data_IF_114515327149
#
_entry.id   IF_114515327149
#
_cell.length_a   1.000
_cell.length_b   1.000
_cell.length_c   1.000
_cell.angle_alpha   90.00
_cell.angle_beta   90.00
_cell.angle_gamma   90.00
#
_symmetry.space_group_name_H-M   'P 1'
#
loop_
_entity.id
_entity.type
_entity.pdbx_description
1 polymer ?
2 non-polymer ?
3 non-polymer ?
4 non-polymer ?
5 water ?
#
# COMPACT_ATOMS: atom_id res chain seq x y z
N UNK A 6 4.58 -3.74 16.92
CA UNK A 6 5.98 -3.87 16.36
C UNK A 6 6.19 -2.87 15.23
N UNK A 7 7.33 -2.18 15.26
CA UNK A 7 7.59 -1.08 14.34
C UNK A 7 8.96 -1.20 13.64
N UNK A 8 9.08 -0.54 12.50
CA UNK A 8 10.31 -0.53 11.78
C UNK A 8 10.78 0.89 11.63
N UNK A 9 12.06 1.11 11.83
CA UNK A 9 12.63 2.44 11.68
C UNK A 9 12.91 2.71 10.23
N UNK A 10 12.22 3.75 9.71
CA UNK A 10 12.34 4.22 8.33
C UNK A 10 13.61 5.00 8.17
N UNK A 11 14.07 5.18 6.94
CA UNK A 11 15.30 5.92 6.67
C UNK A 11 15.15 7.40 6.96
N UNK A 12 13.99 7.79 7.49
CA UNK A 12 13.71 9.18 7.80
C UNK A 12 13.68 9.42 9.31
N UNK A 13 13.92 8.36 10.07
CA UNK A 13 13.92 8.44 11.52
C UNK A 13 12.58 8.07 12.12
N UNK A 14 11.52 8.26 11.34
CA UNK A 14 10.17 7.95 11.79
C UNK A 14 9.96 6.45 11.91
N UNK A 15 8.94 6.05 12.66
CA UNK A 15 8.63 4.64 12.86
C UNK A 15 7.34 4.26 12.14
N UNK A 16 7.27 3.01 11.68
CA UNK A 16 6.09 2.51 10.97
C UNK A 16 5.70 1.15 11.55
N UNK A 17 4.44 0.99 11.99
CA UNK A 17 3.96 -0.33 12.44
C UNK A 17 4.04 -1.33 11.30
N UNK A 18 4.51 -2.54 11.59
CA UNK A 18 4.83 -3.51 10.52
C UNK A 18 3.56 -4.21 9.97
N UNK A 19 2.50 -4.19 10.78
CA UNK A 19 1.18 -4.61 10.37
C UNK A 19 0.30 -3.37 10.02
N UNK A 20 -0.26 -3.38 8.84
CA UNK A 20 -1.07 -2.23 8.37
C UNK A 20 -2.47 -2.70 8.01
N UNK A 21 -3.43 -1.80 8.20
CA UNK A 21 -4.85 -2.07 7.86
C UNK A 21 -5.14 -1.54 6.45
N UNK A 22 -5.47 -2.42 5.49
CA UNK A 22 -5.84 -1.94 4.17
C UNK A 22 -7.30 -1.45 4.14
N UNK A 23 -7.58 -0.39 3.36
CA UNK A 23 -8.94 0.22 3.41
C UNK A 23 -9.65 0.29 2.05
N UNK A 24 -8.94 -0.06 0.98
CA UNK A 24 -9.60 -0.13 -0.33
C UNK A 24 -10.69 -1.18 -0.24
N UNK A 25 -11.83 -0.82 -0.84
CA UNK A 25 -12.79 -1.84 -1.23
C UNK A 25 -13.36 -1.58 -2.63
N UNK A 26 -13.80 -2.65 -3.32
CA UNK A 26 -14.38 -2.68 -4.65
C UNK A 26 -15.51 -1.61 -4.73
N UNK A 27 -15.68 -1.00 -5.91
CA UNK A 27 -16.63 0.08 -6.15
C UNK A 27 -17.99 -0.28 -5.60
N UNK A 28 -18.38 -1.54 -5.65
CA UNK A 28 -19.74 -1.94 -5.26
C UNK A 28 -20.03 -1.90 -3.73
N UNK A 29 -19.01 -1.70 -2.92
CA UNK A 29 -19.18 -1.65 -1.47
C UNK A 29 -19.53 -0.25 -1.02
N UNK A 30 -20.66 -0.10 -0.32
CA UNK A 30 -21.08 1.25 0.10
C UNK A 30 -19.96 2.00 0.81
N UNK A 31 -19.83 3.33 0.62
CA UNK A 31 -18.73 4.04 1.32
C UNK A 31 -18.89 4.05 2.84
N UNK A 32 -20.10 3.77 3.32
CA UNK A 32 -20.34 3.74 4.77
C UNK A 32 -19.56 2.63 5.51
N UNK A 33 -19.34 1.53 4.80
CA UNK A 33 -18.62 0.36 5.30
C UNK A 33 -17.20 0.68 5.78
N UNK A 34 -16.50 1.60 5.11
CA UNK A 34 -15.12 2.00 5.49
C UNK A 34 -15.04 2.55 6.90
N UNK A 35 -16.14 3.17 7.31
CA UNK A 35 -16.23 3.83 8.61
C UNK A 35 -16.19 2.78 9.73
N UNK A 36 -17.15 1.85 9.74
CA UNK A 36 -17.20 0.93 10.86
C UNK A 36 -15.99 0.03 10.84
N UNK A 37 -15.58 -0.46 9.65
CA UNK A 37 -14.39 -1.35 9.54
C UNK A 37 -13.12 -0.71 10.09
N UNK A 38 -12.92 0.59 9.81
CA UNK A 38 -11.74 1.29 10.32
C UNK A 38 -11.80 1.43 11.85
N UNK A 39 -12.98 1.72 12.39
CA UNK A 39 -13.18 1.71 13.86
C UNK A 39 -12.89 0.32 14.42
N UNK A 40 -13.47 -0.72 13.84
CA UNK A 40 -13.15 -2.11 14.26
C UNK A 40 -11.66 -2.42 14.31
N UNK A 41 -10.92 -1.97 13.27
CA UNK A 41 -9.48 -2.26 13.17
C UNK A 41 -8.71 -1.64 14.30
N UNK A 42 -8.94 -0.36 14.57
CA UNK A 42 -8.25 0.33 15.68
C UNK A 42 -8.45 -0.38 17.03
N UNK A 43 -9.72 -0.69 17.30
CA UNK A 43 -10.20 -1.46 18.49
C UNK A 43 -9.51 -2.80 18.63
N UNK A 44 -9.46 -3.55 17.51
CA UNK A 44 -8.68 -4.82 17.50
C UNK A 44 -7.18 -4.62 17.72
N UNK A 45 -6.68 -3.43 17.39
CA UNK A 45 -5.28 -3.13 17.64
C UNK A 45 -4.47 -2.63 16.48
N UNK A 46 -5.09 -2.44 15.32
CA UNK A 46 -4.32 -1.90 14.18
C UNK A 46 -3.97 -0.45 14.48
N UNK A 47 -2.76 -0.05 14.15
CA UNK A 47 -2.31 1.32 14.40
C UNK A 47 -1.87 1.99 13.10
N UNK A 48 -1.50 1.18 12.10
CA UNK A 48 -1.07 1.70 10.82
C UNK A 48 -2.13 1.46 9.75
N UNK A 49 -2.86 2.51 9.40
CA UNK A 49 -3.92 2.41 8.39
C UNK A 49 -3.46 3.00 7.06
N UNK A 50 -3.91 2.40 5.96
CA UNK A 50 -3.55 2.86 4.63
C UNK A 50 -4.77 3.33 3.87
N UNK A 51 -4.62 4.45 3.16
CA UNK A 51 -5.68 5.03 2.37
C UNK A 51 -5.06 5.94 1.33
N UNK A 52 -5.87 6.41 0.40
CA UNK A 52 -5.40 7.28 -0.67
C UNK A 52 -6.57 7.96 -1.35
N UNK A 53 -6.28 9.03 -2.09
CA UNK A 53 -7.34 9.77 -2.77
C UNK A 53 -8.18 8.87 -3.66
N UNK A 54 -7.53 7.90 -4.29
CA UNK A 54 -8.21 6.95 -5.17
C UNK A 54 -9.43 6.24 -4.54
N UNK A 55 -9.31 5.85 -3.28
CA UNK A 55 -10.27 4.96 -2.67
C UNK A 55 -11.61 5.58 -2.35
N UNK A 56 -11.71 6.90 -2.49
CA UNK A 56 -12.99 7.57 -2.25
C UNK A 56 -13.51 7.36 -0.84
N UNK A 57 -12.59 7.07 0.07
CA UNK A 57 -12.94 6.71 1.44
C UNK A 57 -12.29 7.61 2.48
N UNK A 58 -11.41 8.50 2.04
CA UNK A 58 -10.67 9.37 2.95
C UNK A 58 -11.52 10.00 4.04
N UNK A 59 -12.75 10.36 3.72
CA UNK A 59 -13.64 11.03 4.66
C UNK A 59 -14.09 10.07 5.75
N UNK A 60 -14.47 8.85 5.36
CA UNK A 60 -14.92 7.82 6.31
C UNK A 60 -13.80 7.38 7.23
N UNK A 61 -12.65 7.07 6.65
CA UNK A 61 -11.49 6.64 7.44
C UNK A 61 -11.10 7.74 8.42
N UNK A 62 -11.17 8.98 7.98
CA UNK A 62 -10.86 10.12 8.81
C UNK A 62 -11.84 10.23 9.95
N UNK A 63 -13.13 10.08 9.68
CA UNK A 63 -14.17 10.04 10.73
C UNK A 63 -13.81 8.98 11.74
N UNK A 64 -13.58 7.76 11.26
CA UNK A 64 -13.23 6.64 12.14
C UNK A 64 -12.05 6.95 13.06
N UNK A 65 -10.94 7.42 12.50
CA UNK A 65 -9.74 7.63 13.27
C UNK A 65 -9.99 8.73 14.34
N UNK A 66 -10.76 9.73 13.99
CA UNK A 66 -10.88 10.88 14.88
C UNK A 66 -11.84 10.53 16.01
N UNK A 67 -12.85 9.72 15.70
CA UNK A 67 -13.70 9.08 16.72
C UNK A 67 -12.86 8.34 17.77
N UNK A 68 -11.90 7.55 17.28
CA UNK A 68 -11.06 6.74 18.17
C UNK A 68 -10.13 7.55 19.01
N UNK A 69 -9.70 8.70 18.48
CA UNK A 69 -8.90 9.72 19.21
C UNK A 69 -9.75 10.52 20.23
N UNK A 70 -10.99 10.84 19.86
CA UNK A 70 -11.89 11.60 20.76
C UNK A 70 -12.42 10.74 21.96
N UNK A 71 -12.77 9.49 21.67
CA UNK A 71 -13.18 8.55 22.70
C UNK A 71 -12.02 8.24 23.65
N UNK A 72 -10.80 8.61 23.25
CA UNK A 72 -9.63 8.35 24.09
C UNK A 72 -8.92 7.02 23.91
N UNK A 73 -9.46 6.14 23.06
CA UNK A 73 -8.83 4.82 22.73
C UNK A 73 -7.37 4.97 22.30
N UNK A 74 -7.13 5.89 21.36
CA UNK A 74 -5.78 6.21 20.87
C UNK A 74 -5.56 7.70 20.85
N UNK A 75 -4.29 8.08 20.84
CA UNK A 75 -3.80 9.46 20.61
C UNK A 75 -3.36 9.50 19.14
N UNK A 76 -3.32 10.68 18.53
CA UNK A 76 -2.90 10.81 17.09
C UNK A 76 -1.53 10.26 16.78
N UNK A 77 -0.59 10.46 17.70
CA UNK A 77 0.76 9.91 17.61
C UNK A 77 0.81 8.39 17.63
N UNK A 78 -0.26 7.75 18.14
CA UNK A 78 -0.34 6.27 18.14
C UNK A 78 -0.82 5.71 16.79
N UNK A 79 -1.35 6.58 15.92
CA UNK A 79 -1.90 6.14 14.64
C UNK A 79 -0.90 6.48 13.57
N UNK A 80 -0.63 5.53 12.66
CA UNK A 80 0.20 5.79 11.48
C UNK A 80 -0.68 5.71 10.24
N UNK A 81 -0.96 6.89 9.70
CA UNK A 81 -1.89 7.00 8.60
C UNK A 81 -1.19 7.36 7.27
N UNK A 82 -1.42 6.54 6.25
CA UNK A 82 -0.86 6.75 4.92
C UNK A 82 -1.89 7.29 3.92
N UNK A 83 -1.44 8.21 3.07
CA UNK A 83 -2.23 8.69 1.93
C UNK A 83 -1.41 8.57 0.65
N UNK A 84 -2.07 8.66 -0.50
CA UNK A 84 -1.39 8.53 -1.78
C UNK A 84 -1.84 9.52 -2.79
N UNK A 85 -0.85 10.05 -3.52
CA UNK A 85 -1.05 11.07 -4.51
C UNK A 85 -1.51 10.38 -5.79
N UNK A 86 -2.67 10.78 -6.31
CA UNK A 86 -3.24 10.01 -7.44
C UNK A 86 -2.63 10.48 -8.78
N UNK A 87 -2.62 9.61 -9.80
CA UNK A 87 -2.10 9.93 -11.15
C UNK A 87 -2.50 11.27 -11.84
N UNK A 88 -3.64 11.84 -11.41
CA UNK A 88 -4.15 13.08 -11.98
C UNK A 88 -3.47 14.32 -11.34
N UNK A 89 -2.64 14.13 -10.29
CA UNK A 89 -1.90 15.24 -9.67
C UNK A 89 -0.36 15.15 -9.59
N UNK A 90 0.22 14.33 -10.47
CA UNK A 90 1.65 14.26 -10.68
C UNK A 90 2.29 15.63 -10.96
N UNK A 91 1.59 16.51 -11.68
CA UNK A 91 2.21 17.80 -12.04
C UNK A 91 2.65 18.52 -10.75
N UNK A 92 3.90 18.98 -10.73
CA UNK A 92 4.50 19.57 -9.55
C UNK A 92 3.61 20.54 -8.78
N UNK A 93 2.94 21.46 -9.47
CA UNK A 93 2.12 22.46 -8.83
C UNK A 93 0.76 21.95 -8.29
N UNK A 94 0.40 20.71 -8.68
CA UNK A 94 -0.81 20.03 -8.26
C UNK A 94 -0.62 19.15 -7.04
N UNK A 95 0.62 18.79 -6.72
CA UNK A 95 0.94 17.88 -5.58
C UNK A 95 0.46 18.38 -4.21
N UNK A 96 0.83 19.61 -3.83
CA UNK A 96 0.41 20.11 -2.53
C UNK A 96 -1.13 20.24 -2.46
N UNK A 97 -1.78 20.79 -3.51
CA UNK A 97 -3.22 20.84 -3.38
C UNK A 97 -3.83 19.45 -3.16
N UNK A 98 -3.30 18.45 -3.84
CA UNK A 98 -3.88 17.10 -3.69
C UNK A 98 -3.78 16.63 -2.24
N UNK A 99 -2.60 16.83 -1.68
CA UNK A 99 -2.36 16.40 -0.30
C UNK A 99 -3.27 17.19 0.61
N UNK A 100 -3.39 18.49 0.36
CA UNK A 100 -4.19 19.36 1.22
C UNK A 100 -5.69 18.99 1.16
N UNK A 101 -6.12 18.58 -0.03
CA UNK A 101 -7.48 18.07 -0.23
C UNK A 101 -7.74 16.79 0.53
N UNK A 102 -6.83 15.81 0.44
CA UNK A 102 -6.93 14.65 1.36
C UNK A 102 -7.04 15.06 2.83
N UNK A 103 -6.23 16.02 3.20
CA UNK A 103 -6.26 16.42 4.61
C UNK A 103 -7.56 17.04 5.06
N UNK A 104 -8.16 17.83 4.17
CA UNK A 104 -9.44 18.47 4.46
C UNK A 104 -10.54 17.43 4.53
N UNK A 105 -10.44 16.37 3.72
CA UNK A 105 -11.42 15.30 3.74
C UNK A 105 -11.26 14.48 5.02
N UNK A 106 -10.01 14.19 5.41
CA UNK A 106 -9.73 13.43 6.64
C UNK A 106 -10.04 14.26 7.90
N UNK A 107 -9.99 15.58 7.79
CA UNK A 107 -10.04 16.44 8.96
C UNK A 107 -8.86 16.15 9.89
N UNK A 108 -7.65 16.15 9.33
CA UNK A 108 -6.42 15.87 10.08
C UNK A 108 -5.46 16.93 9.61
N UNK A 109 -4.46 17.30 10.41
CA UNK A 109 -3.50 18.33 9.97
C UNK A 109 -2.30 17.76 9.23
N UNK A 110 -2.06 16.45 9.34
CA UNK A 110 -0.94 15.84 8.61
C UNK A 110 -1.05 14.31 8.51
N UNK A 111 -0.49 13.76 7.44
CA UNK A 111 -0.46 12.32 7.26
C UNK A 111 0.88 11.81 7.70
N UNK A 112 0.94 10.59 8.15
CA UNK A 112 2.21 10.06 8.52
C UNK A 112 3.07 9.72 7.31
N UNK A 113 2.44 9.41 6.19
CA UNK A 113 3.16 8.90 5.01
C UNK A 113 2.38 9.30 3.75
N UNK A 114 3.10 9.78 2.74
CA UNK A 114 2.48 10.17 1.49
C UNK A 114 3.26 9.58 0.37
N UNK A 115 2.56 8.82 -0.48
CA UNK A 115 3.14 8.09 -1.60
C UNK A 115 2.66 8.54 -2.93
N UNK A 116 3.60 8.51 -3.87
CA UNK A 116 3.26 8.59 -5.28
C UNK A 116 2.62 7.25 -5.58
N UNK A 117 1.35 7.27 -6.00
CA UNK A 117 0.54 6.06 -5.99
C UNK A 117 0.89 5.10 -7.14
N UNK A 118 1.26 5.67 -8.30
CA UNK A 118 1.53 4.87 -9.53
C UNK A 118 2.32 5.74 -10.49
N UNK A 119 3.34 5.16 -11.14
CA UNK A 119 4.23 6.07 -11.83
C UNK A 119 3.73 6.62 -13.18
N UNK A 120 2.59 6.16 -13.65
CA UNK A 120 2.01 6.66 -14.90
C UNK A 120 1.01 7.82 -14.60
N UNK A 121 1.19 9.01 -15.24
CA UNK A 121 0.33 10.16 -14.97
C UNK A 121 -0.87 10.20 -15.87
N UNK A 122 -1.93 10.84 -15.44
CA UNK A 122 -3.10 11.02 -16.28
C UNK A 122 -3.54 12.47 -16.30
N UNK A 123 -4.46 12.78 -17.20
CA UNK A 123 -4.89 14.18 -17.41
C UNK A 123 -5.41 14.77 -16.13
N UNK A 124 -4.96 15.98 -15.80
CA UNK A 124 -5.46 16.64 -14.58
C UNK A 124 -6.96 16.91 -14.67
N UNK A 125 -7.64 16.89 -13.52
CA UNK A 125 -9.10 17.06 -13.41
C UNK A 125 -9.66 16.17 -12.32
N UNK A 126 -10.97 16.23 -12.14
CA UNK A 126 -11.69 15.44 -11.10
C UNK A 126 -11.77 13.95 -11.38
N UNK A 127 -11.82 13.61 -12.65
CA UNK A 127 -11.90 12.21 -12.95
C UNK A 127 -10.57 11.45 -12.69
N UNK A 128 -10.68 10.42 -11.86
CA UNK A 128 -9.51 9.58 -11.51
C UNK A 128 -8.95 8.81 -12.71
N UNK A 129 -9.81 8.40 -13.64
CA UNK A 129 -9.33 7.75 -14.86
C UNK A 129 -9.99 8.43 -16.04
N UNK A 130 -9.39 9.51 -16.54
CA UNK A 130 -10.10 10.32 -17.54
C UNK A 130 -10.00 9.63 -18.89
N UNK A 131 -11.14 9.58 -19.59
CA UNK A 131 -11.20 8.98 -20.92
C UNK A 131 -11.71 9.95 -22.01
N UNK A 132 -11.21 9.79 -23.23
CA UNK A 132 -11.78 10.54 -24.38
C UNK A 132 -13.23 10.01 -24.68
N UNK A 133 -13.89 10.62 -25.68
CA UNK A 133 -15.26 10.27 -26.01
C UNK A 133 -15.38 8.86 -26.59
N UNK A 134 -14.28 8.19 -26.87
CA UNK A 134 -14.34 6.81 -27.34
C UNK A 134 -13.93 5.83 -26.19
N UNK A 135 -13.69 6.35 -25.00
CA UNK A 135 -13.31 5.49 -23.85
C UNK A 135 -11.82 5.24 -23.71
N UNK A 136 -11.04 5.97 -24.48
CA UNK A 136 -9.59 5.79 -24.46
C UNK A 136 -9.02 6.66 -23.35
N UNK A 137 -8.09 6.08 -22.57
CA UNK A 137 -7.49 6.80 -21.46
C UNK A 137 -6.60 8.00 -21.82
N UNK A 138 -6.85 9.12 -21.14
CA UNK A 138 -6.06 10.31 -21.42
C UNK A 138 -4.86 10.40 -20.48
N UNK A 139 -3.72 9.89 -20.96
CA UNK A 139 -2.46 9.95 -20.19
C UNK A 139 -1.80 11.32 -20.28
N UNK A 140 -0.87 11.55 -19.36
CA UNK A 140 -0.22 12.85 -19.23
C UNK A 140 1.25 12.52 -19.28
N UNK A 141 2.07 13.53 -19.55
CA UNK A 141 3.51 13.38 -19.61
C UNK A 141 4.10 14.29 -18.52
N UNK A 142 4.60 13.69 -17.45
CA UNK A 142 5.15 14.42 -16.29
C UNK A 142 6.45 13.74 -15.92
N UNK A 143 7.48 14.55 -15.61
CA UNK A 143 8.77 14.09 -15.06
C UNK A 143 8.53 13.66 -13.61
N UNK A 144 8.74 12.39 -13.30
CA UNK A 144 8.53 11.88 -11.93
C UNK A 144 9.51 12.51 -10.90
N UNK A 145 10.71 12.88 -11.37
CA UNK A 145 11.69 13.65 -10.58
C UNK A 145 11.12 14.97 -10.11
N UNK A 146 10.36 15.65 -10.97
CA UNK A 146 9.63 16.89 -10.62
C UNK A 146 8.49 16.57 -9.65
N UNK A 147 7.77 15.47 -9.90
CA UNK A 147 6.74 15.08 -8.94
C UNK A 147 7.36 14.87 -7.56
N UNK A 148 8.47 14.14 -7.53
CA UNK A 148 9.14 13.84 -6.27
C UNK A 148 9.60 15.11 -5.53
N UNK A 149 10.12 16.09 -6.27
CA UNK A 149 10.60 17.30 -5.60
C UNK A 149 9.43 18.04 -4.95
N UNK A 150 8.23 17.99 -5.56
CA UNK A 150 7.04 18.59 -4.90
C UNK A 150 6.58 17.77 -3.71
N UNK A 151 6.71 16.45 -3.80
CA UNK A 151 6.44 15.63 -2.66
C UNK A 151 7.37 15.96 -1.50
N UNK A 152 8.65 16.18 -1.78
CA UNK A 152 9.64 16.64 -0.79
C UNK A 152 9.24 17.90 -0.07
N UNK A 153 8.75 18.89 -0.81
CA UNK A 153 8.29 20.16 -0.17
C UNK A 153 7.09 19.95 0.77
N UNK A 154 6.33 18.86 0.56
CA UNK A 154 5.22 18.54 1.50
C UNK A 154 5.80 18.06 2.82
N UNK A 155 6.96 17.41 2.74
CA UNK A 155 7.64 16.94 3.96
C UNK A 155 8.25 18.15 4.66
N UNK A 156 8.91 19.01 3.90
CA UNK A 156 9.44 20.29 4.45
C UNK A 156 8.37 21.15 5.10
N UNK A 157 7.17 21.19 4.51
CA UNK A 157 6.02 21.92 5.08
C UNK A 157 5.41 21.25 6.29
N UNK A 158 5.76 19.99 6.58
CA UNK A 158 5.24 19.28 7.75
C UNK A 158 3.90 18.60 7.51
N UNK A 159 3.42 18.63 6.26
CA UNK A 159 2.10 18.08 5.87
C UNK A 159 2.15 16.58 5.71
N UNK A 160 3.35 16.08 5.51
CA UNK A 160 3.53 14.62 5.47
C UNK A 160 4.76 14.37 6.31
N UNK A 161 4.66 13.46 7.28
CA UNK A 161 5.84 13.12 8.10
C UNK A 161 6.93 12.38 7.31
N UNK A 162 6.54 11.31 6.61
CA UNK A 162 7.45 10.63 5.69
C UNK A 162 6.86 10.58 4.25
N UNK A 163 7.71 10.29 3.26
CA UNK A 163 7.25 10.25 1.89
C UNK A 163 7.85 9.01 1.26
N UNK A 164 7.12 8.44 0.30
CA UNK A 164 7.56 7.18 -0.30
C UNK A 164 6.88 6.94 -1.63
N UNK A 165 7.05 5.74 -2.19
CA UNK A 165 6.51 5.44 -3.52
C UNK A 165 5.67 4.18 -3.53
N UNK A 166 5.05 3.88 -4.67
CA UNK A 166 4.24 2.68 -4.77
C UNK A 166 4.30 2.25 -6.20
N UNK A 167 4.43 0.94 -6.43
CA UNK A 167 4.40 0.41 -7.80
C UNK A 167 5.54 0.92 -8.67
N UNK A 168 6.66 1.27 -8.04
CA UNK A 168 7.87 1.61 -8.79
C UNK A 168 8.72 0.38 -9.00
N UNK A 169 9.33 0.31 -10.19
CA UNK A 169 10.36 -0.74 -10.40
C UNK A 169 11.76 -0.26 -10.11
N UNK A 170 12.72 -1.18 -10.27
CA UNK A 170 14.11 -0.87 -9.92
C UNK A 170 14.62 0.34 -10.70
N UNK A 171 14.31 0.39 -12.01
CA UNK A 171 14.70 1.55 -12.84
C UNK A 171 14.20 2.88 -12.27
N UNK A 172 12.91 2.90 -11.93
CA UNK A 172 12.27 4.11 -11.37
C UNK A 172 12.75 4.51 -9.95
N UNK A 173 13.00 3.53 -9.09
CA UNK A 173 13.67 3.78 -7.81
C UNK A 173 15.04 4.42 -8.06
N UNK A 174 15.82 3.88 -9.00
CA UNK A 174 17.13 4.43 -9.33
C UNK A 174 17.04 5.84 -9.91
N UNK A 175 16.07 6.11 -10.77
CA UNK A 175 15.89 7.49 -11.23
C UNK A 175 15.65 8.48 -10.08
N UNK A 176 14.83 8.16 -9.09
CA UNK A 176 14.66 9.08 -7.92
C UNK A 176 15.96 9.17 -7.10
N UNK A 177 16.52 8.02 -6.71
CA UNK A 177 17.78 7.97 -5.92
C UNK A 177 18.97 8.76 -6.50
N UNK A 178 19.06 8.81 -7.82
CA UNK A 178 20.17 9.40 -8.52
C UNK A 178 19.87 10.81 -9.10
N UNK A 179 18.72 11.36 -8.71
CA UNK A 179 18.26 12.67 -9.13
C UNK A 179 19.18 13.77 -8.54
N UNK A 180 19.64 14.71 -9.40
CA UNK A 180 20.43 15.83 -8.87
C UNK A 180 19.72 16.52 -7.72
N UNK A 181 20.37 16.63 -6.58
CA UNK A 181 19.84 17.46 -5.49
C UNK A 181 18.71 16.85 -4.66
N UNK A 182 18.51 15.55 -4.75
CA UNK A 182 17.49 14.86 -3.99
C UNK A 182 17.67 15.28 -2.47
N UNK A 183 16.54 15.50 -1.84
CA UNK A 183 16.56 15.84 -0.43
C UNK A 183 16.30 14.61 0.47
N UNK A 184 15.36 13.77 0.07
CA UNK A 184 14.87 12.70 0.91
C UNK A 184 14.70 11.48 0.01
N UNK A 185 15.37 10.38 0.29
CA UNK A 185 14.93 9.17 -0.39
C UNK A 185 13.51 8.66 -0.02
N UNK A 186 12.87 7.95 -0.91
CA UNK A 186 11.57 7.35 -0.52
C UNK A 186 11.82 6.45 0.69
N UNK A 187 10.95 6.52 1.70
CA UNK A 187 11.09 5.61 2.86
C UNK A 187 10.63 4.15 2.52
N UNK A 188 9.86 3.99 1.44
CA UNK A 188 9.21 2.72 1.12
C UNK A 188 8.79 2.65 -0.33
N UNK A 189 8.60 1.40 -0.78
CA UNK A 189 8.02 1.07 -2.05
C UNK A 189 6.88 0.10 -1.74
N UNK A 190 5.65 0.57 -1.92
CA UNK A 190 4.52 -0.27 -1.60
C UNK A 190 4.09 -0.98 -2.87
N UNK A 191 4.18 -2.29 -2.87
CA UNK A 191 3.95 -3.09 -4.11
C UNK A 191 3.21 -4.37 -3.73
N UNK A 192 2.60 -5.04 -4.73
CA UNK A 192 2.01 -6.35 -4.58
C UNK A 192 3.00 -7.42 -4.12
N UNK A 193 2.70 -8.05 -3.03
CA UNK A 193 3.54 -9.13 -2.52
C UNK A 193 2.78 -10.12 -1.63
N UNK A 194 2.94 -11.40 -1.98
CA UNK A 194 2.42 -12.54 -1.23
C UNK A 194 3.17 -13.79 -1.72
N UNK A 195 2.73 -14.97 -1.30
CA UNK A 195 3.46 -16.22 -1.58
C UNK A 195 3.56 -16.60 -3.06
N UNK A 196 2.64 -16.10 -3.88
CA UNK A 196 2.60 -16.45 -5.30
C UNK A 196 3.50 -15.51 -6.09
N UNK A 197 3.71 -14.31 -5.55
CA UNK A 197 4.53 -13.33 -6.20
C UNK A 197 5.40 -12.62 -5.17
N UNK A 198 6.49 -13.28 -4.80
CA UNK A 198 7.17 -12.91 -3.56
C UNK A 198 8.19 -11.76 -3.66
N UNK A 199 8.42 -11.28 -4.88
CA UNK A 199 9.29 -10.14 -5.13
C UNK A 199 10.62 -10.21 -4.38
N UNK A 200 11.29 -11.36 -4.45
CA UNK A 200 12.64 -11.48 -3.93
C UNK A 200 13.61 -10.45 -4.49
N UNK A 201 13.71 -10.38 -5.81
CA UNK A 201 14.61 -9.37 -6.44
C UNK A 201 14.32 -7.95 -5.99
N UNK A 202 13.04 -7.54 -6.10
CA UNK A 202 12.74 -6.19 -5.64
C UNK A 202 12.97 -5.97 -4.16
N UNK A 203 12.68 -6.95 -3.32
CA UNK A 203 12.83 -6.81 -1.87
C UNK A 203 14.30 -6.61 -1.50
N UNK A 204 15.15 -7.44 -2.10
CA UNK A 204 16.66 -7.27 -2.02
C UNK A 204 17.16 -5.90 -2.47
N UNK A 205 16.73 -5.46 -3.66
CA UNK A 205 17.05 -4.14 -4.12
C UNK A 205 16.58 -3.02 -3.12
N UNK A 206 15.34 -3.06 -2.66
CA UNK A 206 14.87 -2.03 -1.72
C UNK A 206 15.76 -2.05 -0.47
N UNK A 207 15.95 -3.24 0.08
CA UNK A 207 16.80 -3.39 1.25
C UNK A 207 18.20 -2.73 1.06
N UNK A 208 18.84 -3.01 -0.08
CA UNK A 208 20.18 -2.46 -0.37
C UNK A 208 20.23 -0.92 -0.37
N UNK A 209 19.09 -0.25 -0.57
CA UNK A 209 19.03 1.20 -0.63
C UNK A 209 18.33 1.88 0.58
N UNK A 210 18.19 1.14 1.67
CA UNK A 210 17.46 1.59 2.86
C UNK A 210 15.97 1.92 2.58
N UNK A 211 15.32 1.15 1.71
CA UNK A 211 13.89 1.37 1.43
C UNK A 211 13.08 0.15 1.95
N UNK A 212 12.08 0.39 2.77
CA UNK A 212 11.15 -0.72 3.17
C UNK A 212 10.21 -1.19 2.06
N UNK A 213 10.01 -2.49 1.96
CA UNK A 213 9.03 -3.05 1.02
C UNK A 213 7.69 -3.29 1.73
N UNK A 214 6.68 -2.53 1.35
CA UNK A 214 5.35 -2.66 1.94
C UNK A 214 4.47 -3.48 1.03
N UNK A 215 4.11 -4.68 1.48
CA UNK A 215 3.39 -5.62 0.62
C UNK A 215 1.88 -5.41 0.60
N UNK A 216 1.35 -5.07 -0.58
CA UNK A 216 -0.07 -5.01 -0.76
C UNK A 216 -0.63 -6.30 -1.40
N UNK A 217 -1.95 -6.45 -1.33
CA UNK A 217 -2.65 -7.65 -1.73
C UNK A 217 -1.94 -8.88 -1.21
N UNK A 218 -1.53 -8.79 0.05
CA UNK A 218 -0.79 -9.88 0.69
C UNK A 218 -1.65 -11.12 0.91
N UNK A 219 -2.97 -10.96 0.88
CA UNK A 219 -3.84 -12.12 1.12
C UNK A 219 -4.37 -12.62 -0.19
N UNK A 220 -3.75 -12.20 -1.27
CA UNK A 220 -4.15 -12.65 -2.61
C UNK A 220 -5.08 -11.68 -3.30
N UNK A 221 -5.27 -10.50 -2.72
CA UNK A 221 -6.05 -9.44 -3.36
C UNK A 221 -7.58 -9.50 -3.16
N UNK A 222 -8.25 -8.39 -3.45
CA UNK A 222 -9.71 -8.32 -3.39
C UNK A 222 -10.35 -9.18 -4.51
N UNK A 223 -9.59 -9.48 -5.55
CA UNK A 223 -10.11 -10.25 -6.68
C UNK A 223 -11.25 -9.52 -7.41
N UNK A 224 -11.27 -8.20 -7.30
CA UNK A 224 -12.28 -7.39 -7.98
C UNK A 224 -12.05 -7.36 -9.48
N UNK A 225 -13.13 -7.43 -10.24
CA UNK A 225 -13.05 -7.42 -11.70
C UNK A 225 -13.33 -6.03 -12.26
N UNK A 226 -12.72 -5.71 -13.39
CA UNK A 226 -11.83 -6.67 -14.07
C UNK A 226 -10.36 -6.32 -13.83
N UNK A 227 -10.03 -5.92 -12.61
CA UNK A 227 -8.66 -5.57 -12.26
C UNK A 227 -7.81 -6.81 -12.08
N UNK A 228 -8.43 -7.90 -11.66
CA UNK A 228 -7.72 -9.16 -11.44
C UNK A 228 -8.45 -10.31 -12.13
N UNK A 229 -7.73 -11.01 -13.00
CA UNK A 229 -8.30 -12.14 -13.72
C UNK A 229 -8.96 -13.13 -12.77
N UNK A 230 -10.24 -13.40 -13.01
CA UNK A 230 -11.00 -14.34 -12.17
C UNK A 230 -10.50 -15.80 -12.32
N UNK A 231 -9.68 -16.07 -13.33
CA UNK A 231 -9.14 -17.41 -13.50
C UNK A 231 -7.82 -17.64 -12.77
N UNK A 232 -7.30 -16.62 -12.06
CA UNK A 232 -6.07 -16.80 -11.37
C UNK A 232 -6.30 -17.73 -10.19
N UNK A 233 -5.26 -18.48 -9.77
CA UNK A 233 -5.40 -19.29 -8.59
C UNK A 233 -5.75 -18.40 -7.41
N UNK A 234 -6.49 -18.96 -6.45
CA UNK A 234 -6.88 -18.23 -5.23
C UNK A 234 -5.83 -18.51 -4.13
N UNK A 235 -5.11 -17.46 -3.71
CA UNK A 235 -3.99 -17.62 -2.79
C UNK A 235 -4.39 -18.32 -1.49
N UNK A 236 -5.56 -18.01 -0.98
CA UNK A 236 -5.95 -18.51 0.32
C UNK A 236 -6.46 -19.95 0.27
N UNK A 237 -6.59 -20.52 -0.93
CA UNK A 237 -6.95 -21.94 -1.03
C UNK A 237 -5.72 -22.80 -1.16
N UNK A 238 -4.54 -22.18 -1.04
CA UNK A 238 -3.28 -22.88 -1.28
C UNK A 238 -3.09 -24.00 -0.28
N UNK A 239 -2.89 -25.25 -0.76
CA UNK A 239 -2.77 -26.39 0.17
C UNK A 239 -1.67 -26.29 1.26
N UNK A 240 -0.55 -25.68 0.94
CA UNK A 240 0.54 -25.54 1.87
C UNK A 240 0.23 -24.46 2.92
N UNK A 241 -0.38 -23.38 2.51
CA UNK A 241 -0.83 -22.40 3.51
C UNK A 241 -1.89 -22.99 4.41
N UNK A 242 -2.73 -23.87 3.87
CA UNK A 242 -3.79 -24.56 4.67
C UNK A 242 -3.19 -25.57 5.67
N UNK A 243 -2.21 -26.36 5.22
CA UNK A 243 -1.51 -27.33 6.12
C UNK A 243 -0.77 -26.58 7.24
N UNK A 244 -0.02 -25.52 6.86
CA UNK A 244 0.64 -24.65 7.85
C UNK A 244 -0.36 -24.00 8.84
N UNK A 245 -1.52 -23.57 8.34
CA UNK A 245 -2.56 -23.04 9.21
C UNK A 245 -3.03 -24.06 10.25
N UNK A 246 -3.42 -25.26 9.81
CA UNK A 246 -3.81 -26.35 10.73
C UNK A 246 -2.75 -26.68 11.76
N UNK A 247 -1.49 -26.82 11.32
CA UNK A 247 -0.38 -27.18 12.23
C UNK A 247 -0.17 -26.13 13.36
N UNK A 248 -0.56 -24.89 13.11
CA UNK A 248 -0.29 -23.79 14.07
C UNK A 248 -1.56 -23.26 14.68
N UNK A 249 -2.67 -23.97 14.49
CA UNK A 249 -3.96 -23.54 15.03
C UNK A 249 -4.30 -22.13 14.57
N UNK A 250 -4.30 -21.92 13.25
CA UNK A 250 -4.61 -20.62 12.68
C UNK A 250 -5.07 -20.80 11.24
N UNK A 251 -5.28 -19.69 10.54
CA UNK A 251 -5.72 -19.73 9.15
C UNK A 251 -4.67 -19.39 8.10
N UNK A 252 -4.99 -19.65 6.84
CA UNK A 252 -4.08 -19.38 5.74
C UNK A 252 -3.71 -17.89 5.63
N UNK A 253 -4.65 -17.02 5.89
CA UNK A 253 -4.39 -15.57 5.87
C UNK A 253 -3.27 -15.22 6.89
N UNK A 254 -3.39 -15.72 8.12
CA UNK A 254 -2.34 -15.47 9.11
C UNK A 254 -1.01 -16.05 8.73
N UNK A 255 -0.99 -17.19 8.05
CA UNK A 255 0.27 -17.70 7.54
C UNK A 255 0.91 -16.74 6.49
N UNK A 256 0.10 -16.23 5.57
CA UNK A 256 0.68 -15.34 4.50
C UNK A 256 1.18 -14.07 5.13
N UNK A 257 0.47 -13.60 6.16
CA UNK A 257 0.89 -12.33 6.85
C UNK A 257 2.22 -12.53 7.61
N UNK A 258 2.29 -13.61 8.40
CA UNK A 258 3.51 -13.91 9.15
C UNK A 258 4.73 -14.08 8.28
N UNK A 259 4.57 -14.80 7.15
CA UNK A 259 5.63 -14.91 6.16
C UNK A 259 6.29 -13.58 5.81
N UNK A 260 5.50 -12.50 5.61
CA UNK A 260 6.07 -11.21 5.20
C UNK A 260 6.81 -10.57 6.40
N UNK A 261 6.19 -10.61 7.58
CA UNK A 261 6.86 -10.08 8.75
C UNK A 261 8.21 -10.75 8.99
N UNK A 262 8.34 -12.04 8.70
CA UNK A 262 9.64 -12.72 9.03
C UNK A 262 10.74 -12.49 7.99
N UNK A 263 10.35 -12.04 6.80
CA UNK A 263 11.33 -11.75 5.70
C UNK A 263 11.62 -10.26 5.57
N UNK A 264 11.30 -9.48 6.59
CA UNK A 264 11.70 -8.05 6.56
C UNK A 264 10.70 -7.10 5.87
N UNK A 265 9.50 -7.59 5.58
CA UNK A 265 8.49 -6.87 4.81
C UNK A 265 7.49 -6.22 5.75
N UNK A 266 7.04 -5.00 5.45
CA UNK A 266 5.87 -4.45 6.15
C UNK A 266 4.62 -4.85 5.43
N UNK A 267 3.64 -5.39 6.15
CA UNK A 267 2.54 -6.03 5.47
C UNK A 267 1.17 -5.38 5.72
N UNK A 268 0.43 -5.15 4.65
CA UNK A 268 -0.97 -4.73 4.79
C UNK A 268 -1.98 -5.90 4.80
N UNK A 269 -3.12 -5.70 5.44
CA UNK A 269 -4.21 -6.68 5.37
C UNK A 269 -5.55 -5.89 5.37
N UNK A 270 -6.30 -5.98 4.27
CA UNK A 270 -7.66 -5.41 4.28
C UNK A 270 -8.70 -6.46 4.74
N UNK A 271 -9.60 -6.07 5.63
CA UNK A 271 -10.86 -6.79 5.83
C UNK A 271 -11.91 -5.80 6.34
N UNK A 272 -13.10 -5.92 5.80
CA UNK A 272 -14.30 -5.26 6.37
C UNK A 272 -15.18 -6.23 7.16
N UNK A 273 -14.64 -7.39 7.56
CA UNK A 273 -15.43 -8.38 8.33
C UNK A 273 -14.92 -8.36 9.75
N UNK A 274 -15.78 -8.12 10.73
CA UNK A 274 -15.34 -8.04 12.10
C UNK A 274 -14.52 -9.25 12.60
N UNK A 275 -14.95 -10.46 12.26
CA UNK A 275 -14.24 -11.67 12.71
C UNK A 275 -12.84 -11.68 12.08
N UNK A 276 -12.73 -11.33 10.81
CA UNK A 276 -11.42 -11.40 10.14
C UNK A 276 -10.48 -10.30 10.61
N UNK A 277 -11.04 -9.11 10.80
CA UNK A 277 -10.28 -8.03 11.40
C UNK A 277 -9.61 -8.49 12.71
N UNK A 278 -10.37 -9.05 13.67
CA UNK A 278 -9.84 -9.41 15.02
C UNK A 278 -8.82 -10.57 14.95
N UNK A 279 -9.02 -11.43 13.98
CA UNK A 279 -8.14 -12.51 13.69
C UNK A 279 -6.76 -12.02 13.16
N UNK A 280 -6.80 -11.10 12.19
CA UNK A 280 -5.56 -10.62 11.51
C UNK A 280 -4.46 -10.02 12.41
N UNK A 281 -4.84 -9.35 13.50
CA UNK A 281 -3.86 -8.85 14.46
C UNK A 281 -3.13 -9.92 15.27
N UNK A 282 -3.56 -11.18 15.15
CA UNK A 282 -2.95 -12.25 15.89
C UNK A 282 -1.65 -12.75 15.26
N UNK A 283 -1.25 -12.14 14.16
CA UNK A 283 -0.01 -12.54 13.48
C UNK A 283 1.21 -12.44 14.39
N UNK A 284 1.12 -11.60 15.43
CA UNK A 284 2.25 -11.41 16.35
C UNK A 284 2.29 -12.52 17.39
N UNK A 285 1.26 -13.38 17.43
CA UNK A 285 1.15 -14.41 18.47
C UNK A 285 1.84 -15.74 18.15
N UNK A 286 2.42 -15.89 16.96
CA UNK A 286 3.08 -17.16 16.59
C UNK A 286 4.23 -16.89 15.64
N UNK A 287 4.99 -17.93 15.29
CA UNK A 287 6.05 -17.75 14.35
C UNK A 287 6.27 -19.01 13.51
N UNK A 288 6.96 -18.83 12.40
CA UNK A 288 7.27 -19.92 11.47
C UNK A 288 8.75 -20.28 11.63
N UNK A 289 9.11 -21.57 11.48
CA UNK A 289 10.52 -21.96 11.54
C UNK A 289 11.17 -21.62 10.20
N UNK A 290 12.50 -21.76 10.11
CA UNK A 290 13.22 -21.61 8.89
C UNK A 290 12.76 -22.41 7.71
N UNK A 291 12.44 -23.64 8.06
CA UNK A 291 12.08 -24.65 7.08
C UNK A 291 10.65 -24.40 6.60
N UNK A 292 9.88 -23.72 7.43
CA UNK A 292 8.51 -23.40 7.06
C UNK A 292 8.59 -22.19 6.14
N UNK A 293 9.45 -21.23 6.49
CA UNK A 293 9.69 -20.06 5.59
C UNK A 293 10.12 -20.51 4.18
N UNK A 294 11.00 -21.50 4.12
CA UNK A 294 11.47 -22.06 2.83
C UNK A 294 10.35 -22.77 2.04
N UNK A 295 9.48 -23.49 2.74
CA UNK A 295 8.30 -24.08 2.12
C UNK A 295 7.43 -23.02 1.45
N UNK A 296 7.27 -21.88 2.11
CA UNK A 296 6.47 -20.77 1.57
C UNK A 296 7.15 -20.07 0.39
N UNK A 297 8.45 -19.99 0.45
CA UNK A 297 9.25 -19.46 -0.60
C UNK A 297 9.02 -20.32 -1.84
N UNK A 298 8.81 -21.61 -1.67
CA UNK A 298 8.56 -22.48 -2.80
C UNK A 298 7.26 -22.29 -3.57
N UNK A 299 6.35 -21.56 -2.98
CA UNK A 299 5.07 -21.26 -3.57
C UNK A 299 5.10 -20.25 -4.69
N UNK A 300 6.19 -19.49 -4.81
CA UNK A 300 6.29 -18.44 -5.80
C UNK A 300 6.07 -18.82 -7.27
N UNK A 301 4.99 -18.32 -7.87
CA UNK A 301 4.65 -18.70 -9.25
C UNK A 301 4.39 -17.59 -10.30
N UNK A 302 4.89 -16.38 -10.05
CA UNK A 302 4.79 -15.28 -11.00
C UNK A 302 3.35 -14.86 -11.24
N UNK A 303 2.50 -15.04 -10.24
CA UNK A 303 1.14 -14.65 -10.40
C UNK A 303 0.99 -13.24 -9.87
N UNK A 304 0.97 -12.27 -10.77
CA UNK A 304 0.70 -10.86 -10.37
C UNK A 304 -0.79 -10.64 -10.53
N UNK A 305 -1.53 -10.42 -9.43
CA UNK A 305 -2.99 -10.28 -9.49
C UNK A 305 -3.41 -8.93 -10.03
N UNK A 306 -2.76 -7.88 -9.56
CA UNK A 306 -3.10 -6.54 -10.01
C UNK A 306 -2.14 -6.07 -11.09
N UNK A 307 -2.36 -6.49 -12.33
CA UNK A 307 -1.45 -6.10 -13.39
C UNK A 307 -1.56 -4.63 -13.79
N UNK A 308 -2.70 -4.02 -13.49
CA UNK A 308 -2.94 -2.63 -13.89
C UNK A 308 -2.57 -2.42 -15.39
N UNK A 309 -2.84 -3.43 -16.22
CA UNK A 309 -2.44 -3.38 -17.63
C UNK A 309 -3.30 -2.43 -18.44
N UNK A 310 -4.41 -1.96 -17.86
CA UNK A 310 -5.06 -0.77 -18.45
C UNK A 310 -4.12 0.46 -18.60
N UNK A 311 -3.03 0.46 -17.81
CA UNK A 311 -2.06 1.59 -17.80
C UNK A 311 -0.74 1.24 -18.53
N UNK A 312 -0.77 0.20 -19.34
CA UNK A 312 0.38 -0.19 -20.15
C UNK A 312 0.28 0.63 -21.43
N UNK A 313 1.40 0.82 -22.09
CA UNK A 313 1.43 1.75 -23.20
C UNK A 313 2.42 2.81 -22.83
N UNK A 314 2.07 3.68 -21.86
CA UNK A 314 2.98 4.79 -21.52
C UNK A 314 4.36 4.33 -21.10
N UNK A 315 5.39 5.19 -21.25
CA UNK A 315 6.78 4.80 -20.93
C UNK A 315 6.99 4.37 -19.49
N UNK A 316 6.20 4.91 -18.56
CA UNK A 316 6.43 4.60 -17.13
C UNK A 316 5.65 3.38 -16.64
N UNK A 317 4.93 2.67 -17.50
CA UNK A 317 4.29 1.40 -17.00
C UNK A 317 5.35 0.56 -16.28
N UNK A 318 5.15 0.28 -14.97
CA UNK A 318 6.24 -0.31 -14.19
C UNK A 318 6.46 -1.78 -14.36
N UNK A 319 5.52 -2.53 -14.96
CA UNK A 319 5.61 -4.01 -14.81
C UNK A 319 6.11 -4.81 -16.04
N UNK A 320 6.53 -4.11 -17.11
CA UNK A 320 7.17 -4.78 -18.26
C UNK A 320 8.61 -5.17 -17.91
N UNK A 321 9.27 -4.39 -17.05
CA UNK A 321 10.62 -4.79 -16.64
C UNK A 321 10.66 -6.06 -15.77
N UNK A 322 11.83 -6.69 -15.63
CA UNK A 322 11.89 -7.97 -14.89
C UNK A 322 11.56 -7.73 -13.42
N UNK A 323 12.14 -6.66 -12.88
CA UNK A 323 11.64 -6.05 -11.65
C UNK A 323 12.16 -4.64 -11.58
#
# INVERSE_FOLDING_TARGET
>A
MDSKYQCVKLNDGHFMPVLGFGTYAPAEVPKSKALEATKLAIEAGFRHIDSAHLYNNEEQVGLAIRSKIADGSVKREDIFYTSKLWCNSHRPELVRPALERSLKNLQLDYVDLYLIHFPVSVKPGEEVIPKDENGKILFDTVDLCATWEAVEKCKDAGLAKSIGVSNFNRRQLEMILNKPGLKYKPVCNQVECHPYFNQRKLLDFCKSKDIVLVAYSALGSHREEPWVDPNSPVLLEDPVLCALAKKHKRTPALIALRYQLQRGVVVLAKSYNEQRIRQNVQVFEFQLTSEEMKAIDGLNRNVRYLTLDIFAGPPNYPFSDEY
#
